data_IF_790645080282
#
_entry.id   IF_790645080282
#
_cell.length_a   1.000
_cell.length_b   1.000
_cell.length_c   1.000
_cell.angle_alpha   90.00
_cell.angle_beta   90.00
_cell.angle_gamma   90.00
#
_symmetry.space_group_name_H-M   'P 1'
#
loop_
_entity.id
_entity.type
_entity.pdbx_description
1 polymer ?
#
# COMPACT_ATOMS: atom_id res chain seq x y z
N UNK A 1 33.01 11.39 -13.08
CA UNK A 1 31.98 11.81 -11.99
C UNK A 1 30.14 12.02 -13.05
N UNK A 2 30.55 11.66 -14.05
CA UNK A 2 28.84 11.45 -15.06
C UNK A 2 27.93 10.74 -14.93
N UNK A 3 28.66 9.80 -14.74
CA UNK A 3 28.08 8.29 -14.83
C UNK A 3 26.55 8.35 -13.27
N UNK A 4 27.41 8.73 -12.22
CA UNK A 4 26.46 8.71 -11.03
C UNK A 4 25.40 9.93 -11.28
N UNK A 5 25.30 10.65 -11.57
CA UNK A 5 24.01 11.51 -12.38
C UNK A 5 23.07 10.79 -13.31
N UNK A 6 23.07 9.56 -13.72
CA UNK A 6 22.63 9.13 -15.06
C UNK A 6 21.78 8.19 -14.69
N UNK A 7 22.18 7.77 -13.22
CA UNK A 7 21.50 6.39 -12.84
C UNK A 7 20.65 6.71 -11.58
N UNK A 8 20.58 7.87 -10.90
CA UNK A 8 19.71 8.86 -9.75
C UNK A 8 18.71 9.07 -10.64
N UNK A 9 18.54 9.61 -11.52
CA UNK A 9 17.27 9.98 -12.94
C UNK A 9 16.24 9.66 -12.69
N UNK A 10 15.57 8.28 -12.90
CA UNK A 10 14.36 7.39 -12.32
C UNK A 10 14.23 7.71 -11.11
N UNK A 11 14.59 7.94 -10.08
CA UNK A 11 14.59 8.00 -8.62
C UNK A 11 13.76 9.22 -8.27
N UNK A 12 14.46 10.19 -8.67
CA UNK A 12 14.06 11.64 -8.71
C UNK A 12 13.10 12.12 -8.83
N UNK A 13 12.79 11.33 -10.74
CA UNK A 13 11.75 11.63 -10.99
C UNK A 13 10.25 10.68 -10.50
N UNK A 14 10.55 9.43 -10.19
CA UNK A 14 9.33 9.06 -9.26
C UNK A 14 9.60 9.48 -7.92
N UNK A 15 10.05 10.33 -7.32
CA UNK A 15 10.29 10.82 -5.97
C UNK A 15 9.22 12.46 -6.41
N UNK A 16 9.24 12.74 -7.23
CA UNK A 16 9.02 14.60 -7.57
C UNK A 16 7.37 13.58 -8.60
N UNK A 17 6.94 12.42 -9.07
CA UNK A 17 5.34 12.27 -9.19
C UNK A 17 4.85 12.18 -8.30
N UNK A 18 5.23 11.46 -7.11
CA UNK A 18 4.22 10.74 -6.24
C UNK A 18 4.04 12.17 -5.31
N UNK A 19 4.91 13.10 -4.87
CA UNK A 19 4.69 14.25 -4.98
C UNK A 19 3.49 14.83 -5.07
N UNK A 20 3.71 15.07 -6.29
CA UNK A 20 2.57 15.62 -7.41
C UNK A 20 0.78 15.23 -7.05
N UNK A 21 1.65 13.92 -7.43
CA UNK A 21 0.42 12.54 -7.17
C UNK A 21 -0.67 12.98 -5.81
N UNK A 22 0.10 13.09 -5.00
CA UNK A 22 -0.35 13.52 -3.70
C UNK A 22 -1.15 14.59 -3.46
N UNK A 23 -0.30 15.84 -4.01
CA UNK A 23 -0.83 16.85 -4.13
C UNK A 23 -1.99 17.34 -4.89
N UNK A 24 -1.99 16.79 -6.02
CA UNK A 24 -2.76 17.60 -6.85
C UNK A 24 -3.52 16.20 -7.95
N UNK A 25 -3.35 15.31 -7.40
CA UNK A 25 -4.25 13.88 -8.02
C UNK A 25 -3.62 12.93 -9.24
N UNK A 26 -3.93 12.16 -9.83
CA UNK A 26 -3.30 11.60 -10.96
C UNK A 26 -3.68 12.59 -12.18
N UNK A 27 -5.14 12.74 -12.30
CA UNK A 27 -5.75 13.34 -13.34
C UNK A 27 -4.58 14.62 -14.04
N UNK A 28 -5.31 15.60 -12.55
CA UNK A 28 -4.36 17.11 -12.90
C UNK A 28 -2.94 17.00 -12.97
N UNK A 29 -2.35 16.15 -12.78
CA UNK A 29 -0.90 15.71 -13.01
C UNK A 29 -0.17 15.34 -14.31
N UNK A 30 0.58 16.32 -14.74
CA UNK A 30 1.21 15.82 -16.03
C UNK A 30 2.28 15.86 -16.00
N UNK A 31 3.27 14.77 -16.98
CA UNK A 31 4.38 14.96 -16.79
C UNK A 31 5.50 16.18 -17.30
N UNK A 32 4.81 17.40 -17.61
CA UNK A 32 5.82 18.30 -18.02
C UNK A 32 5.89 19.21 -16.38
N UNK A 33 5.48 18.84 -15.43
CA UNK A 33 4.90 19.57 -14.25
C UNK A 33 5.85 18.61 -13.21
N UNK A 34 6.28 16.89 -13.97
CA UNK A 34 7.09 15.94 -12.97
C UNK A 34 8.23 16.22 -13.34
N UNK A 35 8.92 16.40 -14.82
CA UNK A 35 10.28 16.72 -14.84
C UNK A 35 10.70 18.50 -14.78
N UNK A 36 9.45 19.37 -14.50
CA UNK A 36 9.57 20.59 -13.76
C UNK A 36 10.27 20.51 -12.34
N UNK A 37 9.41 19.43 -11.75
CA UNK A 37 10.38 19.49 -9.98
C UNK A 37 11.05 18.50 -9.89
N UNK A 38 11.50 17.52 -10.77
CA UNK A 38 12.89 16.92 -10.63
C UNK A 38 13.84 17.36 -11.20
N UNK A 39 13.95 18.70 -11.55
CA UNK A 39 14.96 19.72 -12.21
C UNK A 39 15.33 19.03 -13.51
N UNK A 40 14.78 18.12 -14.01
CA UNK A 40 15.13 17.89 -15.37
C UNK A 40 14.20 18.63 -16.90
N UNK A 41 14.87 18.37 -17.65
CA UNK A 41 14.58 18.37 -18.79
C UNK A 41 13.53 18.05 -20.09
N UNK A 42 12.51 18.99 -19.96
CA UNK A 42 11.14 18.43 -20.21
C UNK A 42 11.32 17.12 -21.40
N UNK A 43 12.23 17.35 -22.74
CA UNK A 43 12.08 15.94 -23.47
C UNK A 43 12.67 14.80 -22.45
N UNK A 44 13.40 15.06 -21.51
CA UNK A 44 14.32 14.17 -21.18
C UNK A 44 13.33 12.75 -20.24
N UNK A 45 12.12 13.31 -19.85
CA UNK A 45 11.05 12.66 -18.59
C UNK A 45 10.50 11.49 -20.19
N UNK A 46 10.37 12.01 -20.95
CA UNK A 46 9.23 10.85 -21.67
C UNK A 46 10.47 9.83 -22.23
N UNK A 47 11.86 10.03 -22.40
CA UNK A 47 13.19 8.70 -22.63
C UNK A 47 12.63 7.53 -21.40
N UNK A 48 12.27 8.15 -20.10
CA UNK A 48 12.21 7.18 -18.89
C UNK A 48 10.70 6.70 -19.22
N UNK A 49 9.76 7.33 -18.73
CA UNK A 49 8.64 7.35 -18.91
C UNK A 49 7.56 8.09 -20.12
N UNK A 50 7.32 6.94 -20.86
CA UNK A 50 6.64 7.55 -22.65
C UNK A 50 4.98 8.56 -22.01
N UNK A 51 4.66 7.81 -20.91
CA UNK A 51 3.24 8.27 -20.17
C UNK A 51 3.37 7.95 -19.03
N UNK A 52 2.01 8.80 -18.33
CA UNK A 52 2.31 9.33 -17.04
C UNK A 52 1.96 7.77 -16.48
N UNK A 53 0.74 7.08 -16.95
CA UNK A 53 0.78 5.34 -16.76
C UNK A 53 1.79 4.49 -16.25
N UNK A 54 2.95 4.77 -17.12
CA UNK A 54 4.11 3.95 -17.09
C UNK A 54 4.79 4.59 -15.67
N UNK A 55 5.01 5.70 -15.99
CA UNK A 55 5.18 6.19 -15.09
C UNK A 55 4.90 6.22 -12.94
N UNK A 56 3.48 5.67 -13.35
CA UNK A 56 2.48 5.09 -12.45
C UNK A 56 3.18 3.91 -11.80
N UNK A 57 3.03 3.12 -12.89
CA UNK A 57 3.39 1.55 -12.73
C UNK A 57 4.96 1.26 -12.58
N UNK A 58 5.56 2.31 -12.32
CA UNK A 58 7.21 2.18 -12.05
C UNK A 58 6.85 2.52 -10.13
N UNK A 59 6.24 3.69 -10.01
CA UNK A 59 5.49 3.93 -8.62
C UNK A 59 5.50 2.58 -8.09
N UNK A 60 4.56 1.94 -8.43
CA UNK A 60 3.68 0.92 -8.07
C UNK A 60 5.00 -0.64 -7.74
N UNK A 61 5.48 -0.69 -8.59
CA UNK A 61 6.81 -2.18 -8.97
C UNK A 61 8.10 -1.83 -8.39
N UNK A 62 8.75 -0.38 -8.16
CA UNK A 62 9.95 -0.03 -7.58
C UNK A 62 9.75 0.70 -6.03
N UNK A 63 8.84 1.43 -5.79
CA UNK A 63 8.54 2.02 -4.48
C UNK A 63 7.75 1.06 -3.78
N UNK A 64 6.50 0.37 -4.40
CA UNK A 64 5.61 -0.19 -3.35
C UNK A 64 5.86 -2.12 -3.46
N UNK A 65 5.57 -2.70 -4.38
CA UNK A 65 5.91 -3.77 -4.31
C UNK A 65 6.81 -4.66 -3.26
N UNK A 66 8.56 -4.24 -3.44
CA UNK A 66 9.73 -4.36 -2.53
C UNK A 66 9.08 -3.89 -0.78
N UNK A 67 8.52 -3.51 -0.65
CA UNK A 67 7.75 -3.44 0.32
C UNK A 67 7.14 -4.55 0.88
N UNK A 68 6.03 -4.86 -0.01
CA UNK A 68 5.49 -5.89 -0.36
C UNK A 68 6.03 -7.57 -0.18
N UNK A 69 7.15 -7.74 -0.48
CA UNK A 69 7.86 -8.55 -0.71
C UNK A 69 8.89 -8.57 0.59
N UNK A 70 9.05 -7.76 1.03
CA UNK A 70 9.76 -7.72 2.56
C UNK A 70 8.42 -8.27 3.58
N UNK A 71 7.22 -7.96 3.37
CA UNK A 71 6.58 -8.14 3.76
C UNK A 71 6.18 -9.93 4.05
N UNK A 72 5.87 -10.33 3.13
CA UNK A 72 6.14 -11.78 2.60
C UNK A 72 7.14 -12.59 3.31
N UNK A 73 8.55 -11.95 3.20
CA UNK A 73 9.17 -12.67 3.60
C UNK A 73 9.53 -12.26 5.56
N UNK A 74 8.99 -11.06 5.95
CA UNK A 74 8.95 -11.50 7.21
C UNK A 74 8.05 -12.23 7.81
N UNK A 75 6.85 -12.28 7.16
CA UNK A 75 5.43 -13.36 7.62
C UNK A 75 6.37 -14.80 7.57
N UNK A 76 7.20 -14.93 6.36
CA UNK A 76 7.46 -16.72 6.12
C UNK A 76 8.30 -16.59 7.38
N UNK A 77 9.49 -15.98 7.98
CA UNK A 77 10.69 -16.31 8.57
C UNK A 77 10.01 -15.92 10.26
N UNK A 78 8.83 -15.74 9.97
CA UNK A 78 8.29 -15.10 12.02
C UNK A 78 8.50 -16.35 12.69
N UNK A 79 9.17 -16.49 13.66
CA UNK A 79 8.84 -18.06 14.64
C UNK A 79 8.02 -18.58 15.58
N UNK A 80 7.21 -17.28 15.62
CA UNK A 80 5.90 -16.94 16.74
C UNK A 80 4.36 -17.81 15.96
N UNK A 81 3.51 -18.11 16.61
CA UNK A 81 2.53 -18.42 16.73
C UNK A 81 1.42 -18.18 15.44
N UNK A 82 0.18 -18.11 14.46
CA UNK A 82 -0.02 -17.65 13.54
C UNK A 82 -0.50 -16.15 14.30
N UNK A 83 -1.04 -16.38 15.50
CA UNK A 83 -1.45 -15.27 16.20
C UNK A 83 -1.14 -13.94 16.50
N UNK A 84 0.27 -14.09 16.63
CA UNK A 84 1.43 -13.19 16.64
C UNK A 84 1.89 -12.92 15.26
N UNK A 85 1.74 -13.58 14.30
CA UNK A 85 2.16 -13.86 12.83
C UNK A 85 1.62 -12.79 12.61
N UNK A 86 0.26 -12.98 12.69
CA UNK A 86 -1.09 -11.79 12.02
C UNK A 86 -1.22 -10.67 12.75
N UNK A 87 -0.82 -10.40 13.65
CA UNK A 87 -1.09 -9.43 14.65
C UNK A 87 0.38 -7.98 13.98
N UNK A 88 1.56 -9.03 13.98
CA UNK A 88 2.78 -8.66 13.34
C UNK A 88 2.66 -7.57 11.78
N UNK A 89 2.06 -9.06 11.20
CA UNK A 89 1.47 -8.21 10.07
C UNK A 89 0.64 -6.94 9.78
N UNK A 90 0.10 -7.52 10.52
CA UNK A 90 -1.58 -6.26 10.29
C UNK A 90 -0.78 -4.87 10.74
N UNK A 91 -0.01 -4.99 12.04
CA UNK A 91 0.72 -3.51 12.39
C UNK A 91 1.78 -3.25 11.83
N UNK A 92 2.69 -4.32 11.06
CA UNK A 92 3.61 -3.60 9.89
C UNK A 92 2.85 -3.04 8.74
N UNK A 93 1.69 -3.59 8.23
CA UNK A 93 0.99 -3.12 7.24
C UNK A 93 0.45 -1.54 7.96
N UNK A 94 -0.31 -1.17 8.77
CA UNK A 94 -0.61 0.11 9.63
C UNK A 94 0.11 0.97 9.59
N UNK A 95 1.41 0.82 10.24
CA UNK A 95 3.16 1.30 10.22
C UNK A 95 3.26 2.36 8.84
N UNK A 96 3.03 1.20 7.54
CA UNK A 96 3.81 1.95 6.05
C UNK A 96 2.33 2.79 6.03
N UNK A 97 1.18 2.58 6.55
CA UNK A 97 0.12 3.74 5.84
C UNK A 97 0.76 5.38 6.13
N UNK A 98 1.08 5.57 7.37
CA UNK A 98 1.92 6.73 7.05
C UNK A 98 3.18 7.17 6.51
N UNK A 99 3.91 6.09 5.39
CA UNK A 99 5.03 6.15 4.27
C UNK A 99 4.58 7.52 3.04
N UNK A 100 5.24 7.70 2.56
CA UNK A 100 4.70 8.61 1.41
C UNK A 100 4.32 7.67 0.62
N UNK A 101 4.69 6.71 0.56
CA UNK A 101 4.26 5.40 -0.36
C UNK A 101 2.84 5.15 -0.26
N UNK A 102 2.32 5.34 0.89
CA UNK A 102 0.57 5.70 0.88
C UNK A 102 -0.03 6.53 0.06
N UNK A 103 0.46 7.45 -0.37
CA UNK A 103 -0.12 7.98 -1.43
C UNK A 103 -0.69 7.03 -2.46
N UNK A 104 0.29 5.98 -3.33
CA UNK A 104 -0.39 5.63 -4.21
C UNK A 104 -1.47 4.33 -4.02
N UNK A 105 -2.04 3.97 -2.65
CA UNK A 105 -3.14 3.09 -2.79
C UNK A 105 -4.30 4.44 -2.44
N UNK A 106 -4.45 5.56 -1.64
CA UNK A 106 -4.87 7.04 -1.54
C UNK A 106 -5.77 7.22 -3.43
N UNK A 107 -4.81 7.15 -3.78
CA UNK A 107 -4.74 7.74 -5.44
C UNK A 107 -5.84 6.78 -6.29
N UNK A 108 -4.98 5.65 -6.14
CA UNK A 108 -5.94 4.65 -6.74
C UNK A 108 -7.29 4.53 -6.12
N UNK A 109 -7.76 4.42 -5.57
CA UNK A 109 -9.22 4.64 -4.72
C UNK A 109 -9.89 5.71 -5.13
N UNK A 110 -9.27 6.89 -5.39
CA UNK A 110 -9.61 8.39 -5.57
C UNK A 110 -10.02 8.18 -6.91
N UNK A 111 -9.41 7.11 -7.57
CA UNK A 111 -9.00 7.56 -9.16
C UNK A 111 -9.24 6.43 -10.14
N UNK A 112 -9.98 5.80 -9.45
CA UNK A 112 -10.38 4.26 -9.92
C UNK A 112 -11.41 3.90 -11.14
N UNK A 113 -12.19 4.63 -10.81
CA UNK A 113 -13.48 4.99 -12.01
C UNK A 113 -12.90 5.88 -13.24
N UNK A 114 -11.95 6.53 -12.95
CA UNK A 114 -11.31 7.10 -14.12
C UNK A 114 -10.72 6.54 -14.99
N UNK A 115 -9.26 5.69 -14.50
CA UNK A 115 -8.74 5.22 -15.19
C UNK A 115 -8.34 3.70 -14.62
N UNK A 116 -8.95 2.86 -15.02
CA UNK A 116 -9.86 1.38 -14.60
C UNK A 116 -8.65 0.38 -15.53
N UNK A 117 -7.69 0.85 -15.97
CA UNK A 117 -6.25 -0.16 -16.18
C UNK A 117 -5.27 -0.10 -14.85
N UNK A 118 -5.22 1.20 -14.30
CA UNK A 118 -4.46 1.44 -13.29
C UNK A 118 -5.19 0.92 -12.23
N UNK A 119 -6.57 0.70 -12.04
CA UNK A 119 -6.95 0.15 -10.91
C UNK A 119 -7.08 -1.66 -10.83
N UNK A 120 -7.07 -2.12 -12.45
CA UNK A 120 -6.83 -2.89 -12.60
C UNK A 120 -5.68 -3.96 -12.49
N UNK A 121 -4.68 -3.38 -12.30
CA UNK A 121 -3.14 -2.99 -12.98
C UNK A 121 -2.65 -3.62 -11.11
N UNK A 122 -2.88 -2.04 -10.43
CA UNK A 122 -2.96 -1.92 -8.67
C UNK A 122 -3.58 -3.01 -8.23
N UNK A 123 -4.94 -3.51 -8.41
CA UNK A 123 -5.36 -5.14 -8.30
C UNK A 123 -4.60 -6.30 -8.03
N UNK A 124 -4.28 -6.44 -8.89
CA UNK A 124 -3.66 -7.57 -9.52
C UNK A 124 -2.00 -7.51 -8.40
N UNK A 125 -1.67 -6.46 -9.15
CA UNK A 125 -0.14 -6.69 -8.25
C UNK A 125 0.08 -6.43 -6.87
N UNK A 126 -0.55 -6.11 -6.34
CA UNK A 126 -0.42 -5.30 -4.90
C UNK A 126 -1.72 -5.53 -4.26
N UNK A 127 -2.83 -5.55 -4.24
CA UNK A 127 -4.39 -6.42 -3.75
C UNK A 127 -3.96 -7.62 -3.48
N UNK A 128 -4.21 -7.85 -4.70
CA UNK A 128 -4.24 -9.68 -4.85
C UNK A 128 -2.86 -10.76 -3.83
N UNK A 129 -1.74 -9.66 -4.00
CA UNK A 129 -0.68 -10.62 -3.39
C UNK A 129 -0.87 -10.20 -1.79
N UNK A 130 -1.49 -8.89 -1.62
CA UNK A 130 -1.40 -8.79 0.18
C UNK A 130 -2.29 -9.46 0.67
N UNK A 131 -3.58 -9.81 0.22
CA UNK A 131 -4.77 -10.71 0.48
C UNK A 131 -4.21 -12.22 0.20
N UNK A 132 -3.61 -12.58 -0.45
CA UNK A 132 -3.22 -14.15 -0.29
C UNK A 132 -2.10 -14.28 0.49
N UNK A 133 -0.83 -13.06 0.83
CA UNK A 133 -0.26 -13.31 2.15
C UNK A 133 -1.38 -13.37 3.39
N UNK A 134 -2.03 -12.36 3.61
CA UNK A 134 -3.03 -12.53 5.03
C UNK A 134 -3.51 -13.94 5.11
N UNK A 135 -4.39 -14.48 3.71
CA UNK A 135 -4.90 -15.73 3.60
C UNK A 135 -4.13 -16.82 4.03
N UNK A 136 -2.48 -16.76 3.71
CA UNK A 136 -2.10 -17.73 3.82
C UNK A 136 -1.31 -18.10 5.67
N UNK A 137 -1.09 -17.13 6.17
CA UNK A 137 -0.90 -16.88 7.92
C UNK A 137 -2.25 -17.10 7.95
N UNK A 138 -3.59 -17.02 8.18
CA UNK A 138 -4.67 -17.29 8.68
C UNK A 138 -4.83 -19.13 8.18
N UNK A 139 -4.71 -19.04 6.97
CA UNK A 139 -5.09 -21.04 7.00
C UNK A 139 -3.63 -21.80 7.39
N UNK A 140 -2.74 -21.64 7.66
CA UNK A 140 -1.53 -21.93 8.91
C UNK A 140 -2.24 -21.77 10.08
N UNK A 141 -2.83 -20.42 10.73
CA UNK A 141 -3.23 -20.88 12.16
C UNK A 141 -4.55 -21.83 12.03
N UNK A 142 -5.40 -21.87 10.89
CA UNK A 142 -6.20 -22.79 11.30
C UNK A 142 -5.54 -24.25 10.66
N UNK A 143 -4.78 -24.49 10.02
CA UNK A 143 -4.21 -26.26 9.67
C UNK A 143 -3.07 -25.97 11.42
N UNK A 144 -3.09 -25.25 12.04
CA UNK A 144 -2.10 -25.53 13.20
C UNK A 144 -3.22 -25.93 14.47
N UNK A 145 -4.20 -25.56 14.06
CA UNK A 145 -5.35 -25.14 15.67
C UNK A 145 -4.90 -24.51 16.14
N UNK A 146 -4.73 -23.10 15.88
CA UNK A 146 -4.08 -22.17 16.24
C UNK A 146 -5.68 -21.00 16.56
N UNK A 147 -6.24 -21.36 15.41
CA UNK A 147 -7.29 -20.45 15.03
C UNK A 147 -8.43 -21.58 14.92
N UNK A 148 -9.62 -20.92 15.10
CA UNK A 148 -11.04 -21.87 14.62
C UNK A 148 -11.25 -21.98 13.00
N UNK A 149 -11.79 -22.90 12.52
CA UNK A 149 -12.11 -23.39 11.29
C UNK A 149 -12.89 -21.90 10.71
N UNK A 150 -12.25 -21.74 9.43
CA UNK A 150 -12.77 -20.53 8.87
C UNK A 150 -12.34 -20.48 7.76
N UNK A 151 -12.80 -19.79 6.42
CA UNK A 151 -12.40 -19.44 5.31
C UNK A 151 -11.29 -18.18 5.10
N UNK A 152 -10.02 -18.43 4.75
CA UNK A 152 -9.16 -17.75 5.17
C UNK A 152 -9.40 -16.74 3.57
N UNK A 153 -9.58 -17.02 2.62
CA UNK A 153 -10.29 -16.31 1.54
C UNK A 153 -10.90 -15.20 2.28
N UNK A 154 -12.01 -15.32 3.11
CA UNK A 154 -13.20 -14.51 3.45
C UNK A 154 -12.59 -13.31 3.95
N UNK A 155 -11.77 -13.90 5.17
CA UNK A 155 -11.70 -13.48 6.61
C UNK A 155 -9.77 -12.00 6.42
N UNK A 156 -9.45 -12.73 5.31
CA UNK A 156 -8.32 -11.90 4.85
C UNK A 156 -8.85 -10.53 4.40
N UNK A 157 -9.43 -10.44 3.23
CA UNK A 157 -10.15 -8.43 3.28
C UNK A 157 -10.75 -7.84 4.57
N UNK A 158 -11.58 -8.98 5.34
CA UNK A 158 -12.19 -8.23 6.72
C UNK A 158 -10.96 -7.63 7.80
N UNK A 159 -9.86 -8.04 7.73
CA UNK A 159 -8.67 -8.41 8.68
C UNK A 159 -8.09 -6.96 8.33
N UNK A 160 -7.67 -6.78 6.49
CA UNK A 160 -7.11 -5.36 6.03
C UNK A 160 -8.46 -4.06 5.94
N UNK A 161 -9.41 -4.54 6.17
CA UNK A 161 -10.58 -3.04 5.58
C UNK A 161 -10.08 -1.97 6.79
N UNK A 162 -10.26 -2.43 8.26
CA UNK A 162 -10.14 -1.19 8.58
C UNK A 162 -9.31 -0.26 9.08
N UNK A 163 -7.82 -0.98 8.73
CA UNK A 163 -6.75 -0.39 8.11
C UNK A 163 -6.97 0.78 6.67
N UNK A 164 -7.42 0.16 5.71
CA UNK A 164 -7.76 0.79 4.66
C UNK A 164 -8.49 2.21 4.87
N UNK A 165 -9.81 1.87 5.62
CA UNK A 165 -10.32 2.77 6.23
C UNK A 165 -9.97 3.85 7.06
N UNK A 166 -8.96 3.30 7.28
CA UNK A 166 -8.45 4.37 8.37
C UNK A 166 -7.61 5.74 7.50
N UNK A 167 -7.03 4.76 6.14
CA UNK A 167 -5.85 5.48 5.21
C UNK A 167 -6.96 6.42 4.70
N UNK A 168 -7.83 6.13 3.74
CA UNK A 168 -8.84 7.05 3.68
C UNK A 168 -9.58 8.36 4.43
N UNK A 169 -10.13 8.05 5.82
CA UNK A 169 -10.28 8.55 6.68
C UNK A 169 -10.08 9.59 6.98
N UNK A 170 -8.71 9.72 6.93
CA UNK A 170 -7.48 10.59 7.40
C UNK A 170 -7.33 12.10 6.58
N UNK A 171 -8.11 12.15 5.19
CA UNK A 171 -7.75 13.19 4.71
C UNK A 171 -9.39 13.84 4.19
N UNK A 172 -10.14 13.06 4.05
CA UNK A 172 -11.55 13.74 3.31
C UNK A 172 -12.08 13.64 4.87
N UNK A 173 -13.09 12.98 5.49
CA UNK A 173 -14.09 12.83 6.21
C UNK A 173 -13.68 13.34 7.48
N UNK A 174 -12.20 12.60 7.79
CA UNK A 174 -12.00 12.19 9.57
C UNK A 174 -11.83 13.63 9.87
N UNK A 175 -11.13 14.70 9.51
CA UNK A 175 -11.31 16.00 10.26
C UNK A 175 -12.38 16.34 10.24
N UNK A 176 -13.54 16.17 9.92
CA UNK A 176 -14.48 16.47 10.18
C UNK A 176 -15.48 15.66 11.58
N UNK A 177 -15.20 14.50 11.56
CA UNK A 177 -16.13 13.94 12.61
C UNK A 177 -14.93 14.10 13.69
N UNK A 178 -16.08 14.10 14.57
CA UNK A 178 -15.54 14.55 16.21
C UNK A 178 -15.50 13.13 17.00
N UNK A 179 -14.04 13.44 17.72
CA UNK A 179 -14.06 12.38 18.51
C UNK A 179 -13.60 11.22 18.13
N UNK A 180 -13.10 10.84 16.76
CA UNK A 180 -13.02 9.18 16.47
C UNK A 180 -11.42 9.22 17.37
N UNK A 181 -11.35 8.04 17.63
CA UNK A 181 -10.15 7.83 18.23
C UNK A 181 -9.34 7.54 17.85
N UNK A 182 -7.63 7.54 17.85
CA UNK A 182 -6.46 7.68 17.56
C UNK A 182 -6.18 6.30 15.88
N UNK A 183 -5.52 6.19 15.27
CA UNK A 183 -5.00 5.17 14.32
C UNK A 183 -4.46 4.20 15.09
N UNK A 184 -3.95 3.92 16.09
CA UNK A 184 -3.10 3.61 17.06
C UNK A 184 -4.05 2.48 17.75
N UNK A 185 -5.24 3.77 18.70
CA UNK A 185 -6.15 3.05 19.14
C UNK A 185 -7.00 1.86 18.69
N UNK A 186 -7.55 2.62 16.76
CA UNK A 186 -8.41 1.23 16.37
C UNK A 186 -7.45 0.48 16.06
N UNK A 187 -6.31 0.58 15.80
CA UNK A 187 -5.67 -0.77 15.69
C UNK A 187 -5.51 -1.17 16.37
N UNK A 188 -4.93 -1.21 17.36
CA UNK A 188 -5.22 -1.89 19.15
C UNK A 188 -7.26 -2.80 19.11
N UNK A 189 -7.53 -1.90 18.85
CA UNK A 189 -9.72 -2.27 19.07
C UNK A 189 -9.32 -3.76 17.95
N UNK A 190 -8.74 -3.01 16.71
CA UNK A 190 -9.26 -4.05 15.66
C UNK A 190 -8.19 -5.12 16.18
N UNK A 191 -7.22 -5.11 16.13
CA UNK A 191 -6.28 -6.31 16.78
C UNK A 191 -7.22 -7.33 17.84
N UNK A 192 -7.88 -6.67 18.53
CA UNK A 192 -7.98 -7.42 19.49
C UNK A 192 -9.43 -8.36 19.59
N UNK A 193 -10.36 -7.60 18.41
CA UNK A 193 -11.54 -8.07 18.00
C UNK A 193 -10.82 -9.34 16.91
N UNK A 194 -10.42 -9.04 16.19
CA UNK A 194 -10.16 -10.18 15.11
C UNK A 194 -9.68 -11.18 15.59
N UNK A 195 -8.54 -11.22 16.59
CA UNK A 195 -7.79 -12.28 16.90
C UNK A 195 -8.50 -13.14 18.03
N UNK A 196 -9.47 -12.22 19.40
CA UNK A 196 -10.22 -12.82 19.73
C UNK A 196 -11.48 -13.87 18.90
N UNK A 197 -11.97 -12.79 18.02
CA UNK A 197 -12.32 -13.43 16.76
C UNK A 197 -12.22 -14.76 16.03
N UNK A 198 -11.24 -15.05 16.01
CA UNK A 198 -10.04 -16.09 15.67
C UNK A 198 -9.64 -17.48 16.58
N UNK A 199 -9.69 -17.12 17.71
CA UNK A 199 -9.41 -18.12 18.56
C UNK A 199 -10.56 -19.39 18.58
N UNK A 200 -9.28 -20.68 19.08
CA UNK A 200 -10.34 -21.68 18.49
C UNK A 200 -11.87 -21.96 19.99
#
# INVERSE_FOLDING_TARGET
MATRRKDARPDEIRAAALALFAERGFAATRLDDVARRAGIAKGTIYLYFPTKEDLFRALVRQDLLPNLAALEQAAAAHPGPAPARLRDLLATMAARMGAPTAAIPRLILAESGNFPALARFYAEEVVARGLALLASVIAAGVAAGEFRPVDPAAVAPLAVAPLVMTLLGRNAIGRHVPATPGPDDLLATHLDLLLRGLAP
#
